data_IF_212753813242
#
_entry.id   IF_212753813242
#
_cell.length_a   1.000
_cell.length_b   1.000
_cell.length_c   1.000
_cell.angle_alpha   90.00
_cell.angle_beta   90.00
_cell.angle_gamma   90.00
#
_symmetry.space_group_name_H-M   'P 1'
#
loop_
_entity.id
_entity.type
_entity.pdbx_description
1 polymer ?
#
# COMPACT_ATOMS: atom_id res chain seq x y z
N UNK A 1 -12.37 2.27 7.46
CA UNK A 1 -11.97 0.75 6.69
C UNK A 1 -11.14 1.56 5.83
N UNK A 2 -10.11 0.36 5.29
CA UNK A 2 -9.19 0.98 4.31
C UNK A 2 -10.24 0.66 2.84
N UNK A 3 -9.45 0.70 2.08
CA UNK A 3 -9.85 1.11 1.18
C UNK A 3 -10.02 -0.04 -0.04
N UNK A 4 -9.15 -1.34 0.24
CA UNK A 4 -9.59 -2.79 -0.16
C UNK A 4 -11.05 -3.33 0.49
N UNK A 5 -11.04 -3.38 1.71
CA UNK A 5 -12.11 -3.75 2.42
C UNK A 5 -13.58 -2.24 1.99
N UNK A 6 -13.48 -1.21 1.75
CA UNK A 6 -14.09 -0.62 1.23
C UNK A 6 -14.56 -0.98 -0.40
N UNK A 7 -14.06 -1.37 -1.18
CA UNK A 7 -14.47 -2.02 -2.22
C UNK A 7 -15.76 -3.55 -2.51
N UNK A 8 -15.14 -4.44 -1.39
CA UNK A 8 -15.35 -5.56 -0.67
C UNK A 8 -16.86 -4.95 -0.41
N UNK A 9 -17.18 -3.92 0.72
CA UNK A 9 -18.10 -4.00 1.59
C UNK A 9 -18.86 -3.34 0.26
N UNK A 10 -19.06 -2.23 -0.87
CA UNK A 10 -19.73 -1.45 -1.61
C UNK A 10 -20.02 -2.77 -2.40
N UNK A 11 -19.52 -3.06 -2.59
CA UNK A 11 -19.78 -4.85 -4.17
C UNK A 11 -20.28 -5.57 -3.50
N UNK A 12 -20.46 -6.29 -2.05
CA UNK A 12 -20.88 -7.40 -1.55
C UNK A 12 -22.22 -7.60 -1.01
N UNK A 13 -22.14 -5.72 0.05
CA UNK A 13 -22.92 -5.53 0.95
C UNK A 13 -23.61 -4.07 0.46
N UNK A 14 -23.65 -3.90 -0.92
CA UNK A 14 -24.23 -2.79 -1.21
C UNK A 14 -24.51 -1.11 -0.16
N UNK A 15 -22.84 -1.15 0.88
CA UNK A 15 -22.24 -0.23 1.31
C UNK A 15 -21.86 0.75 0.56
N UNK A 16 -21.71 1.83 1.52
CA UNK A 16 -21.47 3.72 0.90
C UNK A 16 -20.59 4.14 1.78
N UNK A 17 -19.23 4.71 1.28
CA UNK A 17 -18.84 6.11 2.13
C UNK A 17 -19.15 7.02 2.48
N UNK A 18 -19.75 7.37 3.89
CA UNK A 18 -20.07 8.63 4.27
C UNK A 18 -18.96 9.92 4.12
N UNK A 19 -17.81 9.67 5.39
CA UNK A 19 -16.96 10.25 5.10
C UNK A 19 -15.45 9.58 4.90
N UNK A 20 -14.44 10.13 4.33
CA UNK A 20 -12.95 9.84 3.90
C UNK A 20 -11.91 10.79 5.31
N UNK A 21 -11.11 9.97 5.89
CA UNK A 21 -10.17 10.57 6.31
C UNK A 21 -8.94 11.72 5.89
N UNK A 22 -8.93 12.68 6.51
CA UNK A 22 -8.09 13.93 5.54
C UNK A 22 -6.73 13.64 6.99
N UNK A 23 -5.82 13.38 6.02
CA UNK A 23 -4.16 13.61 6.51
C UNK A 23 -4.06 15.10 6.29
N UNK A 24 -2.72 15.65 7.48
CA UNK A 24 -2.06 16.69 7.13
C UNK A 24 -1.09 16.32 6.16
N UNK A 25 -0.67 17.47 5.81
CA UNK A 25 0.77 17.41 4.84
C UNK A 25 0.20 16.97 3.13
N UNK A 26 1.02 16.24 2.80
CA UNK A 26 1.37 15.55 1.28
C UNK A 26 0.20 14.31 1.06
N UNK A 27 -0.35 13.95 1.79
CA UNK A 27 -1.39 13.12 1.55
C UNK A 27 -2.48 13.50 2.13
N UNK A 28 -3.37 14.39 2.35
CA UNK A 28 -4.68 14.88 2.05
C UNK A 28 -5.39 13.74 2.81
N UNK A 29 -6.38 13.86 1.09
CA UNK A 29 -7.69 12.82 1.35
C UNK A 29 -6.91 11.11 0.18
N UNK A 30 -5.20 11.19 0.09
CA UNK A 30 -5.30 9.87 -0.51
C UNK A 30 -3.53 9.92 -1.03
N UNK A 31 -2.99 9.01 -0.99
CA UNK A 31 -1.64 8.61 -1.48
C UNK A 31 -1.46 8.25 -2.69
N UNK A 32 -0.06 7.96 -2.95
CA UNK A 32 0.54 7.51 -3.87
C UNK A 32 1.41 6.29 -3.76
N UNK A 33 1.05 5.09 -4.88
CA UNK A 33 1.71 3.88 -4.56
C UNK A 33 2.36 4.24 -5.72
N UNK A 34 3.90 4.05 -5.69
CA UNK A 34 4.66 4.59 -6.51
C UNK A 34 5.75 2.70 -6.76
N UNK A 35 6.02 3.02 -8.02
CA UNK A 35 7.72 1.97 -8.59
C UNK A 35 9.20 2.31 -7.92
N UNK A 36 9.47 2.11 -7.15
CA UNK A 36 10.64 2.98 -7.27
C UNK A 36 12.15 2.11 -7.01
N UNK A 37 12.91 2.22 -7.55
CA UNK A 37 14.53 1.99 -8.44
C UNK A 37 15.41 2.53 -8.14
N UNK A 38 16.86 1.87 -8.09
CA UNK A 38 17.77 2.65 -8.22
C UNK A 38 18.51 3.28 -9.49
N UNK A 39 18.34 4.56 -9.22
CA UNK A 39 19.10 5.12 -10.36
C UNK A 39 20.25 4.52 -11.39
N UNK A 40 20.86 3.88 -10.83
CA UNK A 40 21.91 3.03 -11.76
C UNK A 40 21.45 1.68 -12.22
N UNK A 41 20.28 1.50 -12.39
CA UNK A 41 19.48 0.70 -13.15
C UNK A 41 19.15 1.29 -14.32
N UNK A 42 19.91 1.16 -15.39
CA UNK A 42 19.39 2.27 -16.81
C UNK A 42 18.59 1.12 -17.76
N UNK A 43 18.70 -0.27 -17.30
CA UNK A 43 17.60 -0.62 -18.59
C UNK A 43 16.28 -1.40 -17.57
N UNK A 44 15.70 -0.70 -16.35
CA UNK A 44 14.62 -0.70 -15.75
C UNK A 44 13.41 0.03 -16.24
N UNK A 45 11.95 -0.96 -16.82
CA UNK A 45 11.45 0.17 -17.29
C UNK A 45 10.09 -1.00 -16.44
N UNK A 46 8.87 -0.41 -15.99
CA UNK A 46 7.72 -0.79 -15.86
C UNK A 46 6.67 -1.38 -16.61
N UNK A 47 6.81 -1.80 -18.07
CA UNK A 47 6.78 -2.23 -18.96
C UNK A 47 7.32 -3.48 -19.31
N UNK A 48 8.35 -3.51 -18.93
CA UNK A 48 9.31 -5.09 -19.19
C UNK A 48 10.10 -5.42 -17.28
N UNK A 49 8.89 -6.08 -16.88
CA UNK A 49 9.37 -6.38 -15.12
C UNK A 49 9.74 -7.52 -15.34
N UNK A 50 9.22 -8.66 -16.88
CA UNK A 50 9.39 -10.13 -16.29
C UNK A 50 10.85 -10.42 -16.34
N UNK A 51 11.41 -11.42 -15.19
CA UNK A 51 12.16 -12.23 -14.44
C UNK A 51 13.09 -11.01 -14.07
N UNK A 52 12.34 -9.98 -13.52
CA UNK A 52 13.32 -8.69 -12.88
C UNK A 52 13.06 -9.13 -11.17
N UNK A 53 13.81 -8.47 -10.18
CA UNK A 53 13.64 -8.57 -8.78
C UNK A 53 12.65 -7.70 -8.10
N UNK A 54 11.98 -7.89 -7.20
CA UNK A 54 10.76 -7.00 -6.52
C UNK A 54 10.93 -7.27 -5.15
N UNK A 55 10.44 -5.81 -4.72
CA UNK A 55 10.20 -5.88 -3.10
C UNK A 55 9.05 -5.26 -2.60
N UNK A 56 8.37 -5.74 -2.08
CA UNK A 56 6.69 -6.02 -1.53
C UNK A 56 6.99 -5.08 0.08
N UNK A 57 6.18 -4.04 0.14
CA UNK A 57 5.91 -4.36 1.74
C UNK A 57 5.26 -5.66 2.61
N UNK A 58 4.83 -6.30 2.09
CA UNK A 58 3.67 -7.46 2.84
C UNK A 58 2.83 -7.71 1.54
N UNK A 59 2.70 -9.20 2.02
CA UNK A 59 1.74 -10.36 1.35
C UNK A 59 0.25 -9.61 1.79
N UNK A 60 -0.78 -9.36 0.19
CA UNK A 60 -2.23 -8.95 0.29
C UNK A 60 -2.57 -7.62 1.14
N UNK A 61 -1.30 -6.49 1.28
CA UNK A 61 -1.09 -4.99 1.63
C UNK A 61 -1.50 -4.55 0.23
N UNK A 62 -2.16 -3.29 0.72
CA UNK A 62 -2.76 -2.62 -0.41
C UNK A 62 -1.40 -1.89 -1.37
N UNK A 63 -0.68 -1.60 -0.88
CA UNK A 63 0.79 -0.94 -1.29
C UNK A 63 1.49 -2.06 -1.85
N UNK A 64 2.07 -3.05 -1.37
CA UNK A 64 2.58 -3.85 -1.73
C UNK A 64 2.23 -4.80 -2.79
N UNK A 65 1.00 -5.44 -2.47
CA UNK A 65 0.18 -6.31 -3.07
C UNK A 65 -0.87 -5.78 -4.38
N UNK A 66 -1.93 -5.05 -3.72
CA UNK A 66 -3.13 -4.99 -4.32
C UNK A 66 -2.96 -4.08 -5.35
N UNK A 67 -2.42 -3.00 -5.40
CA UNK A 67 -1.67 -1.91 -6.10
C UNK A 67 -0.68 -2.42 -7.40
N UNK A 68 0.08 -2.78 -7.08
CA UNK A 68 0.89 -3.43 -8.23
C UNK A 68 1.05 -5.01 -9.09
N UNK A 69 -0.18 -5.67 -8.20
CA UNK A 69 -0.13 -6.34 -8.78
C UNK A 69 -1.66 -6.81 -9.69
N UNK A 70 -2.58 -6.06 -9.33
CA UNK A 70 -3.50 -5.37 -10.22
C UNK A 70 -3.11 -4.22 -11.64
N UNK A 71 -2.16 -3.96 -11.33
CA UNK A 71 -1.30 -3.06 -11.97
C UNK A 71 -1.04 -3.71 -13.57
N UNK A 72 -0.14 -5.35 -12.79
CA UNK A 72 0.56 -6.16 -14.07
C UNK A 72 -0.36 -6.47 -14.83
N UNK A 73 -1.66 -7.32 -13.69
CA UNK A 73 -2.70 -8.15 -14.47
C UNK A 73 -3.50 -7.17 -15.68
N UNK A 74 -3.85 -5.66 -15.12
CA UNK A 74 -4.48 -4.90 -15.96
C UNK A 74 -3.59 -4.13 -16.91
N UNK A 75 -2.51 -4.38 -17.22
CA UNK A 75 -1.41 -4.19 -17.96
C UNK A 75 -1.17 -5.73 -19.01
N UNK A 76 -1.75 -6.46 -18.62
CA UNK A 76 -1.90 -7.90 -19.64
C UNK A 76 0.00 -8.21 -19.12
N UNK A 77 0.61 -8.18 -18.37
CA UNK A 77 1.70 -8.43 -18.08
C UNK A 77 1.84 -9.74 -17.36
N UNK A 78 1.03 -9.94 -15.91
CA UNK A 78 0.49 -11.31 -15.69
C UNK A 78 -1.07 -11.61 -15.86
N UNK A 79 -0.58 -12.84 -15.96
CA UNK A 79 -2.41 -13.92 -16.49
C UNK A 79 -2.49 -14.77 -15.38
N UNK A 80 -3.43 -14.65 -14.43
CA UNK A 80 -3.59 -15.60 -13.27
C UNK A 80 -4.38 -16.64 -13.45
N UNK A 81 -4.91 -16.85 -14.96
CA UNK A 81 -5.73 -18.09 -15.25
C UNK A 81 -7.05 -18.12 -14.55
N UNK A 82 -7.52 -19.44 -15.07
CA UNK A 82 -8.89 -19.84 -14.51
C UNK A 82 -8.80 -19.81 -13.00
N UNK A 83 -7.66 -20.40 -12.24
CA UNK A 83 -7.31 -21.00 -10.77
C UNK A 83 -7.08 -19.93 -9.93
N UNK A 84 -7.66 -18.56 -10.47
CA UNK A 84 -7.09 -17.62 -9.71
C UNK A 84 -6.13 -17.37 -8.77
N UNK A 85 -4.95 -17.73 -8.82
CA UNK A 85 -3.66 -17.84 -8.12
C UNK A 85 -2.69 -16.94 -8.20
N UNK A 86 -2.92 -16.04 -7.60
CA UNK A 86 -1.95 -15.03 -7.83
C UNK A 86 -0.80 -14.95 -7.28
N UNK A 87 -0.19 -15.99 -6.01
CA UNK A 87 0.96 -15.89 -5.96
C UNK A 87 1.87 -16.67 -6.98
N UNK A 88 1.47 -17.91 -7.40
CA UNK A 88 2.12 -18.77 -8.53
C UNK A 88 1.99 -17.74 -9.70
N UNK A 89 1.13 -16.83 -10.29
CA UNK A 89 1.02 -15.93 -11.42
C UNK A 89 2.15 -14.75 -11.13
N UNK A 90 2.73 -14.21 -9.90
CA UNK A 90 3.22 -13.08 -9.59
C UNK A 90 5.11 -14.09 -9.40
N UNK A 91 4.91 -15.36 -8.65
CA UNK A 91 6.14 -16.14 -9.05
C UNK A 91 6.93 -16.69 -10.28
N UNK A 92 6.00 -17.15 -11.32
CA UNK A 92 6.20 -16.90 -12.88
C UNK A 92 6.84 -15.82 -13.37
N UNK A 93 6.58 -14.88 -13.15
CA UNK A 93 6.49 -13.60 -13.73
C UNK A 93 7.92 -12.90 -13.38
N UNK A 94 7.92 -12.52 -11.66
CA UNK A 94 9.53 -11.92 -11.37
C UNK A 94 10.43 -13.40 -11.05
N UNK A 95 12.08 -12.97 -11.59
CA UNK A 95 12.90 -14.32 -11.36
C UNK A 95 12.78 -14.37 -10.09
N UNK A 96 12.62 -13.69 -8.82
CA UNK A 96 12.67 -13.66 -7.58
C UNK A 96 12.51 -12.63 -6.56
N UNK A 97 11.62 -12.20 -5.41
CA UNK A 97 11.05 -11.53 -4.41
C UNK A 97 11.38 -11.37 -3.23
N UNK A 98 11.26 -10.09 -2.13
CA UNK A 98 10.92 -10.45 -1.03
C UNK A 98 9.34 -9.87 -0.98
N UNK A 99 8.37 -10.88 -0.75
CA UNK A 99 6.82 -10.41 0.01
C UNK A 99 6.65 -11.14 1.05
N UNK A 100 7.10 -10.87 2.06
CA UNK A 100 6.94 -10.76 3.34
C UNK A 100 5.13 -11.40 3.77
N UNK A 101 5.50 -12.52 4.55
CA UNK A 101 3.91 -12.88 4.54
C UNK A 101 3.63 -14.04 3.18
N UNK A 102 4.13 -14.09 2.16
CA UNK A 102 3.88 -15.08 1.64
C UNK A 102 4.16 -16.75 1.81
N UNK A 103 4.71 -17.15 2.77
CA UNK A 103 4.49 -18.32 3.06
C UNK A 103 3.86 -18.46 4.66
N UNK A 104 3.03 -17.45 5.34
CA UNK A 104 2.31 -17.60 6.20
C UNK A 104 1.45 -18.46 6.00
N UNK A 105 1.14 -19.51 7.14
CA UNK A 105 0.58 -19.88 6.88
C UNK A 105 -1.67 -19.71 6.23
N UNK A 106 -1.51 -17.98 6.85
CA UNK A 106 -2.95 -17.31 6.84
C UNK A 106 -3.29 -17.07 4.92
N UNK A 107 -2.01 -17.11 4.56
CA UNK A 107 -1.75 -16.40 2.99
C UNK A 107 -1.23 -17.54 1.84
N UNK A 108 -1.10 -18.92 2.94
CA UNK A 108 -0.47 -20.12 2.30
C UNK A 108 -0.97 -21.72 2.96
N UNK A 109 -1.96 -21.17 2.99
CA UNK A 109 -2.78 -22.96 4.09
C UNK A 109 -2.39 -23.99 2.97
N UNK A 110 -2.04 -24.20 2.29
CA UNK A 110 -1.40 -25.18 1.52
C UNK A 110 -0.28 -25.28 1.60
N UNK A 111 0.16 -24.62 1.72
CA UNK A 111 2.15 -24.56 1.57
C UNK A 111 2.58 -24.53 0.04
N UNK A 112 1.55 -24.32 -1.10
CA UNK A 112 2.34 -24.21 -2.11
C UNK A 112 2.58 -22.48 -2.99
N UNK A 113 2.50 -21.76 -2.42
CA UNK A 113 3.22 -20.49 -3.31
C UNK A 113 4.47 -20.51 -3.12
N UNK A 114 4.85 -20.05 -4.02
CA UNK A 114 6.25 -20.76 -4.76
C UNK A 114 7.22 -19.42 -3.86
N UNK A 115 8.55 -20.51 -3.65
CA UNK A 115 9.72 -19.72 -3.35
C UNK A 115 10.44 -19.00 -3.44
N UNK A 116 10.39 -18.71 -4.71
CA UNK A 116 11.15 -16.93 -5.05
C UNK A 116 10.29 -16.28 -4.91
N UNK A 117 9.44 -15.72 -4.04
CA UNK A 117 8.80 -14.95 -3.54
C UNK A 117 9.29 -14.57 -2.17
N UNK A 118 10.05 -15.54 -1.51
CA UNK A 118 10.91 -15.29 -0.30
C UNK A 118 12.61 -15.07 -1.00
N UNK A 119 13.13 -15.24 -1.98
CA UNK A 119 14.39 -15.28 -2.24
C UNK A 119 15.16 -14.14 -2.07
N UNK A 120 14.54 -12.43 -1.95
CA UNK A 120 15.19 -11.39 -1.76
C UNK A 120 15.08 -11.01 -0.18
N UNK A 121 13.98 -11.90 0.81
CA UNK A 121 14.24 -11.46 2.19
C UNK A 121 14.91 -12.33 2.86
N UNK A 122 15.20 -11.22 3.65
CA UNK A 122 16.71 -11.56 5.41
C UNK A 122 16.51 -12.09 6.03
N UNK A 123 15.33 -12.62 6.55
CA UNK A 123 14.56 -12.31 7.89
C UNK A 123 15.69 -11.04 8.93
N UNK A 124 15.65 -11.70 10.79
CA UNK A 124 16.56 -10.94 11.48
C UNK A 124 17.95 -10.86 11.08
N UNK A 125 18.80 -11.01 12.31
CA UNK A 125 20.57 -10.55 12.28
C UNK A 125 20.90 -11.97 12.57
N UNK A 126 20.25 -12.98 12.82
CA UNK A 126 20.28 -14.26 13.02
C UNK A 126 20.47 -15.03 11.61
N UNK A 127 19.67 -14.50 10.79
CA UNK A 127 18.94 -14.97 9.32
C UNK A 127 17.49 -16.16 9.54
N UNK A 128 17.14 -15.49 10.84
CA UNK A 128 15.65 -16.07 10.96
C UNK A 128 14.50 -15.24 10.60
N UNK A 129 13.23 -15.96 10.67
CA UNK A 129 12.12 -15.39 10.46
C UNK A 129 12.37 -14.41 8.92
N UNK A 130 12.93 -15.03 7.82
CA UNK A 130 12.88 -14.67 6.44
C UNK A 130 11.95 -14.73 6.08
N UNK A 131 11.09 -13.76 5.24
CA UNK A 131 9.69 -13.90 4.46
C UNK A 131 8.60 -14.01 5.75
N UNK A 132 8.90 -13.51 7.03
CA UNK A 132 7.97 -13.36 8.07
C UNK A 132 6.74 -11.94 7.78
N UNK A 133 5.64 -11.80 8.21
CA UNK A 133 5.11 -10.80 8.05
C UNK A 133 4.96 -10.31 9.41
N UNK A 134 6.02 -9.65 9.85
CA UNK A 134 6.18 -8.75 10.77
C UNK A 134 7.63 -7.98 10.47
N UNK A 135 8.13 -6.87 11.34
CA UNK A 135 9.78 -6.53 11.82
C UNK A 135 10.62 -7.29 11.61
N UNK A 136 10.39 -8.85 12.13
CA UNK A 136 12.05 -9.91 12.51
C UNK A 136 12.03 -9.79 10.87
N UNK A 137 11.40 -9.65 9.92
CA UNK A 137 12.08 -9.68 8.70
C UNK A 137 11.97 -8.41 8.41
N UNK A 138 13.50 -8.09 8.07
CA UNK A 138 14.02 -6.50 7.57
C UNK A 138 13.46 -5.97 6.76
N UNK A 139 13.01 -6.50 5.54
CA UNK A 139 12.27 -6.18 4.53
C UNK A 139 11.04 -6.21 4.46
N UNK A 140 10.40 -6.05 5.83
CA UNK A 140 8.76 -5.99 6.12
C UNK A 140 8.54 -4.39 6.11
N UNK A 141 7.19 -4.13 5.55
CA UNK A 141 6.92 -2.83 5.36
C UNK A 141 7.01 -1.95 4.14
N UNK A 142 6.75 -0.78 4.23
CA UNK A 142 7.25 -0.21 3.51
C UNK A 142 8.77 0.57 3.25
N UNK A 143 9.15 0.84 4.32
CA UNK A 143 10.61 0.99 4.98
C UNK A 143 11.95 -0.14 4.46
N UNK A 144 11.27 -1.31 4.95
CA UNK A 144 11.77 -2.78 4.49
C UNK A 144 12.05 -3.26 2.68
N UNK A 145 11.05 -2.74 2.21
CA UNK A 145 10.61 -2.52 0.91
C UNK A 145 11.77 -1.28 0.09
N UNK A 146 11.83 -0.75 0.45
CA UNK A 146 12.74 -0.03 0.11
C UNK A 146 14.37 0.10 0.59
N UNK A 147 14.64 -0.49 1.91
CA UNK A 147 15.69 -1.15 1.96
C UNK A 147 16.41 -2.27 1.07
N UNK A 148 14.82 -3.09 0.42
CA UNK A 148 15.82 -4.40 -0.11
C UNK A 148 16.30 -3.57 -1.55
N UNK A 149 15.57 -2.58 -2.22
CA UNK A 149 16.35 -2.04 -2.79
C UNK A 149 17.62 -1.22 -2.88
N UNK A 150 17.86 -0.60 -2.18
CA UNK A 150 18.80 0.04 -1.62
C UNK A 150 19.99 -0.66 -1.22
N UNK A 151 19.52 -1.80 -0.86
CA UNK A 151 20.51 -3.15 -0.24
C UNK A 151 21.13 -3.76 -1.65
N UNK A 152 20.71 -3.22 -2.96
CA UNK A 152 20.44 -4.17 -4.24
C UNK A 152 19.98 -5.99 -3.99
N UNK A 153 19.13 -5.88 -3.54
CA UNK A 153 18.47 -7.06 -3.26
C UNK A 153 17.10 -7.59 -4.33
N UNK A 154 16.70 -6.50 -4.51
CA UNK A 154 15.79 -6.32 -5.62
C UNK A 154 15.84 -4.80 -6.42
N UNK A 155 15.52 -5.36 -7.61
CA UNK A 155 15.72 -4.21 -8.74
C UNK A 155 14.32 -3.09 -8.73
N UNK A 156 13.38 -3.44 -7.95
CA UNK A 156 12.15 -2.60 -7.68
C UNK A 156 11.26 -2.83 -6.35
N UNK A 157 11.32 -1.64 -5.74
CA UNK A 157 10.36 -1.54 -4.76
C UNK A 157 8.82 -1.08 -4.66
N UNK A 158 7.54 -1.76 -4.37
CA UNK A 158 6.50 -1.27 -4.47
C UNK A 158 5.98 -0.11 -3.03
N UNK A 159 6.21 0.91 -3.34
CA UNK A 159 6.02 1.27 -2.07
C UNK A 159 5.02 2.68 -2.21
N UNK A 160 4.47 3.65 -0.77
CA UNK A 160 3.87 4.63 -0.58
C UNK A 160 5.05 5.62 -1.10
N UNK A 161 4.95 7.02 -1.74
CA UNK A 161 5.13 7.66 -2.45
C UNK A 161 5.95 8.79 -1.10
N UNK A 162 5.81 9.08 0.13
CA UNK A 162 6.64 9.70 1.24
C UNK A 162 6.86 8.23 1.97
N UNK A 163 7.37 7.28 1.53
CA UNK A 163 8.48 6.21 2.19
C UNK A 163 10.00 6.77 2.28
N UNK A 164 10.67 6.86 0.76
CA UNK A 164 11.63 7.86 0.70
C UNK A 164 11.60 8.99 1.85
N UNK A 165 11.24 9.81 1.82
CA UNK A 165 11.50 11.27 2.41
C UNK A 165 11.36 10.78 3.93
N UNK A 166 10.34 9.43 4.14
CA UNK A 166 10.38 9.09 5.72
C UNK A 166 11.54 8.40 6.62
N UNK A 167 12.51 8.30 5.49
CA UNK A 167 13.54 7.43 5.73
C UNK A 167 15.13 8.27 5.80
N UNK A 168 14.69 9.20 4.67
CA UNK A 168 16.08 9.98 4.59
C UNK A 168 16.25 11.43 5.28
N UNK A 169 17.20 11.70 5.19
CA UNK A 169 17.74 13.21 5.83
C UNK A 169 17.75 12.73 7.36
N UNK A 170 18.64 11.62 7.51
CA UNK A 170 18.47 11.37 9.52
C UNK A 170 17.47 10.80 9.91
N UNK A 171 16.81 10.79 9.48
CA UNK A 171 15.08 10.24 10.04
C UNK A 171 15.11 8.73 10.26
N UNK A 172 15.70 7.61 9.28
CA UNK A 172 16.00 6.30 9.73
C UNK A 172 17.72 6.52 9.73
N UNK A 173 17.91 5.91 11.23
CA UNK A 173 19.63 5.60 11.83
C UNK A 173 19.99 4.22 11.62
N UNK A 174 19.02 3.46 10.53
CA UNK A 174 19.75 1.99 10.20
C UNK A 174 20.75 2.63 9.24
N UNK A 175 21.97 1.96 9.06
CA UNK A 175 23.08 1.87 8.42
C UNK A 175 22.81 2.01 6.75
N UNK A 176 21.65 0.98 6.38
CA UNK A 176 21.27 1.28 4.96
C UNK A 176 20.55 2.61 4.49
N UNK A 177 20.05 3.47 5.49
CA UNK A 177 19.76 4.73 4.89
C UNK A 177 20.71 5.86 5.38
N UNK A 178 21.39 5.31 5.67
CA UNK A 178 22.48 6.35 6.17
C UNK A 178 23.47 7.24 4.88
N UNK A 179 23.65 6.46 4.06
CA UNK A 179 24.70 6.78 2.90
C UNK A 179 23.47 6.98 1.51
N UNK A 180 21.42 6.34 1.71
CA UNK A 180 21.05 7.04 0.71
C UNK A 180 20.63 8.19 0.21
N UNK A 181 20.95 8.79 -0.83
CA UNK A 181 20.62 10.25 -1.54
C UNK A 181 18.73 10.17 -2.05
N UNK A 182 18.43 11.21 -2.51
CA UNK A 182 17.30 11.18 -3.15
C UNK A 182 17.80 10.73 -4.80
N UNK A 183 18.71 11.27 -4.76
CA UNK A 183 19.59 11.05 -6.53
C UNK A 183 19.85 9.65 -6.60
N UNK A 184 20.22 8.90 -5.69
CA UNK A 184 20.39 7.61 -5.78
C UNK A 184 19.11 6.77 -6.23
N UNK A 185 17.78 7.28 -6.46
CA UNK A 185 16.56 6.46 -6.88
C UNK A 185 16.15 7.17 -7.91
N UNK A 186 14.93 6.90 -7.81
CA UNK A 186 14.12 7.66 -9.20
C UNK A 186 12.74 6.79 -9.35
N UNK A 187 11.70 6.65 -9.91
CA UNK A 187 10.44 6.39 -9.96
C UNK A 187 10.19 5.55 -11.70
N UNK A 188 10.00 4.71 -11.69
CA UNK A 188 9.63 4.11 -13.08
C UNK A 188 7.65 4.25 -13.31
N UNK A 189 7.83 5.10 -14.49
CA UNK A 189 6.51 5.26 -14.88
C UNK A 189 5.59 4.28 -15.17
N UNK A 190 4.08 4.27 -15.82
CA UNK A 190 3.79 3.76 -16.06
C UNK A 190 3.09 3.94 -17.34
N UNK A 191 3.91 4.58 -18.36
CA UNK A 191 3.94 5.02 -19.45
C UNK A 191 5.58 4.39 -20.11
N UNK A 192 6.12 3.35 -19.35
CA UNK A 192 7.58 3.65 -20.07
C UNK A 192 8.83 4.31 -19.30
N UNK A 193 8.24 5.48 -18.85
CA UNK A 193 9.42 6.35 -18.68
C UNK A 193 9.91 6.49 -17.52
N UNK A 194 10.83 7.65 -17.17
CA UNK A 194 11.46 7.16 -15.05
C UNK A 194 11.35 9.00 -14.90
N UNK A 195 11.34 9.03 -13.39
CA UNK A 195 11.17 10.59 -13.18
C UNK A 195 11.62 10.67 -12.31
N UNK A 196 11.66 11.78 -11.05
CA UNK A 196 12.42 12.23 -10.28
C UNK A 196 11.57 11.72 -8.93
N UNK A 197 11.35 11.84 -7.29
CA UNK A 197 10.97 11.04 -6.76
C UNK A 197 9.68 12.06 -6.10
N UNK A 198 10.16 13.25 -6.60
CA UNK A 198 8.88 14.48 -6.14
C UNK A 198 8.02 14.37 -7.39
N UNK A 199 7.99 13.78 -8.63
CA UNK A 199 6.83 14.24 -10.01
C UNK A 199 6.32 12.76 -9.50
N UNK A 200 5.71 12.71 -8.33
CA UNK A 200 5.07 11.00 -7.68
C UNK A 200 3.29 11.26 -8.52
N UNK A 201 3.09 12.29 -8.34
CA UNK A 201 1.52 12.99 -8.39
C UNK A 201 1.34 12.70 -10.27
N UNK A 202 2.25 12.63 -10.76
CA UNK A 202 2.47 12.57 -12.57
C UNK A 202 3.29 10.66 -12.82
N UNK A 203 4.05 10.53 -11.83
CA UNK A 203 4.42 8.99 -12.35
C UNK A 203 4.31 7.98 -10.73
N UNK A 204 3.00 7.53 -10.91
CA UNK A 204 2.70 6.33 -9.98
C UNK A 204 1.47 5.56 -10.82
N UNK A 205 1.55 4.52 -9.99
CA UNK A 205 1.22 2.91 -10.27
C UNK A 205 -0.83 3.74 -10.02
N UNK A 206 -0.75 3.99 -8.72
CA UNK A 206 -2.61 4.67 -8.37
C UNK A 206 -2.70 5.60 -7.20
N UNK A 207 -3.35 6.48 -7.48
CA UNK A 207 -4.12 6.98 -5.81
C UNK A 207 -4.78 6.23 -5.28
N UNK A 208 -4.86 6.18 -3.81
CA UNK A 208 -5.13 5.42 -3.15
C UNK A 208 -6.13 6.24 -2.16
N UNK A 209 -7.13 6.51 -1.71
CA UNK A 209 -7.69 7.11 -0.63
C UNK A 209 -7.52 6.95 0.81
N UNK A 210 -7.41 7.55 1.30
CA UNK A 210 -7.19 7.26 3.13
C UNK A 210 -8.22 6.37 3.25
N UNK A 211 -8.45 5.70 4.96
CA UNK A 211 -9.69 5.42 5.74
C UNK A 211 -10.91 6.20 5.40
N UNK A 212 -11.56 5.32 5.21
CA UNK A 212 -13.29 5.84 5.55
C UNK A 212 -14.30 5.06 6.20
N UNK A 213 -15.28 6.14 6.75
CA UNK A 213 -16.75 5.68 7.16
C UNK A 213 -17.41 4.56 6.36
N UNK A 214 -17.64 4.06 6.41
CA UNK A 214 -18.90 3.06 5.52
C UNK A 214 -19.79 2.82 6.09
N UNK A 215 -21.26 3.07 6.02
CA UNK A 215 -22.35 2.89 6.26
C UNK A 215 -23.14 2.37 5.16
N UNK A 216 -24.79 2.54 5.87
CA UNK A 216 -25.81 2.26 4.58
C UNK A 216 -26.16 3.18 3.54
N UNK A 217 -26.59 2.80 2.41
CA UNK A 217 -27.06 4.16 1.53
C UNK A 217 -27.80 4.89 2.46
N UNK A 218 -28.97 4.84 2.99
CA UNK A 218 -30.00 5.25 3.78
C UNK A 218 -29.53 6.46 4.78
N UNK A 219 -28.73 5.50 5.55
CA UNK A 219 -28.04 6.03 6.55
C UNK A 219 -27.32 7.49 6.50
N UNK A 220 -26.45 7.08 5.27
CA UNK A 220 -25.37 8.53 4.94
C UNK A 220 -25.32 10.03 5.49
N UNK A 221 -26.59 10.55 5.13
CA UNK A 221 -26.43 11.67 5.43
C UNK A 221 -26.87 11.71 7.18
N UNK A 222 -27.49 10.73 7.71
CA UNK A 222 -27.36 11.33 8.82
C UNK A 222 -26.04 10.81 9.68
N UNK A 223 -25.21 9.66 9.19
CA UNK A 223 -23.92 9.68 9.27
C UNK A 223 -23.22 10.63 9.64
N UNK A 224 -23.38 11.62 8.13
CA UNK A 224 -22.43 12.54 8.06
C UNK A 224 -22.53 13.85 9.18
N UNK A 225 -23.83 14.20 9.26
CA UNK A 225 -24.23 15.02 10.32
C UNK A 225 -23.72 15.02 11.57
N UNK A 226 -23.60 13.46 11.92
CA UNK A 226 -23.25 13.19 13.60
C UNK A 226 -22.12 13.37 13.76
N UNK A 227 -20.96 12.56 12.37
CA UNK A 227 -19.45 12.90 12.34
C UNK A 227 -18.80 14.33 12.52
N UNK A 228 -19.96 15.04 12.06
CA UNK A 228 -19.63 16.85 11.47
C UNK A 228 -20.03 17.65 12.82
N UNK A 229 -21.21 16.77 13.85
CA UNK A 229 -20.71 17.80 15.04
C UNK A 229 -19.84 16.88 16.20
N UNK A 230 -19.29 15.53 16.00
CA UNK A 230 -18.62 15.24 16.62
C UNK A 230 -17.17 15.60 16.39
N UNK A 231 -16.79 15.90 15.01
CA UNK A 231 -15.31 16.74 14.92
C UNK A 231 -15.37 17.95 15.02
N UNK A 232 -16.75 18.72 14.72
CA UNK A 232 -16.36 20.12 15.54
C UNK A 232 -16.42 20.58 17.33
N UNK A 233 -17.13 19.05 17.78
CA UNK A 233 -16.96 19.15 19.63
C UNK A 233 -15.52 19.08 20.06
N UNK A 234 -14.78 17.63 19.12
CA UNK A 234 -13.50 16.87 20.01
C UNK A 234 -12.51 16.87 18.89
N UNK A 235 -12.42 16.97 17.84
CA UNK A 235 -11.37 17.66 16.55
C UNK A 235 -10.69 18.04 16.47
N UNK A 236 -10.52 19.37 17.42
CA UNK A 236 -9.44 20.07 18.24
C UNK A 236 -9.25 20.36 19.63
N UNK A 237 -9.93 18.89 20.29
CA UNK A 237 -10.18 19.14 21.72
C UNK A 237 -8.58 19.46 22.31
N UNK A 238 -8.44 20.33 23.31
CA UNK A 238 -7.08 20.54 24.13
C UNK A 238 -7.02 19.58 24.74
N UNK A 239 -7.94 19.38 25.73
CA UNK A 239 -8.13 18.42 27.52
C UNK A 239 -9.41 17.01 26.83
N UNK A 240 -9.39 16.33 27.79
CA UNK A 240 -10.44 15.07 27.66
C UNK A 240 -10.13 14.07 26.63
N UNK A 241 -11.66 13.75 25.70
CA UNK A 241 -11.89 12.88 24.64
C UNK A 241 -11.41 13.94 22.92
N UNK A 242 -10.48 13.32 22.69
CA UNK A 242 -9.73 13.86 21.48
C UNK A 242 -10.70 13.20 20.16
N UNK A 243 -11.05 13.11 19.23
CA UNK A 243 -11.73 12.18 18.04
C UNK A 243 -10.48 11.88 17.26
N UNK A 244 -9.72 12.66 17.14
CA UNK A 244 -8.37 12.08 15.89
C UNK A 244 -6.98 11.31 16.70
N UNK A 245 -7.15 11.32 18.29
CA UNK A 245 -5.46 10.87 19.11
C UNK A 245 -6.23 10.14 19.80
N UNK A 246 -5.18 8.75 19.63
CA UNK A 246 -5.33 7.71 20.49
C UNK A 246 -4.12 7.72 22.11
N UNK A 247 -3.30 8.94 21.50
CA UNK A 247 -2.19 8.38 22.63
C UNK A 247 -2.37 8.74 24.23
N UNK A 248 -3.73 9.17 24.46
CA UNK A 248 -4.28 9.46 26.34
C UNK A 248 -4.52 7.39 26.35
N UNK A 249 -4.59 6.73 25.48
CA UNK A 249 -5.15 5.61 25.84
C UNK A 249 -4.47 4.49 25.82
N UNK A 250 -2.98 4.84 25.38
CA UNK A 250 -1.68 4.25 24.86
C UNK A 250 -1.61 3.11 24.23
N UNK A 251 -2.65 3.60 23.00
CA UNK A 251 -2.65 2.95 21.90
C UNK A 251 -2.51 4.15 20.86
N UNK A 252 -2.61 3.21 19.21
CA UNK A 252 -3.01 4.16 18.19
C UNK A 252 -3.65 3.89 17.47
N UNK A 253 -4.18 5.08 16.91
CA UNK A 253 -5.31 4.54 15.18
C UNK A 253 -6.62 3.83 15.66
N UNK A 254 -7.59 4.31 17.16
CA UNK A 254 -8.42 3.70 17.81
C UNK A 254 -9.81 4.18 17.03
N UNK A 255 -10.11 4.90 16.59
CA UNK A 255 -11.14 5.35 15.94
C UNK A 255 -11.32 5.60 14.74
N UNK A 256 -10.28 6.37 14.28
CA UNK A 256 -9.69 7.14 13.06
C UNK A 256 -8.00 7.23 13.60
N UNK A 257 -7.29 7.29 12.01
CA UNK A 257 -5.92 7.58 11.92
C UNK A 257 -5.04 8.04 13.22
N UNK A 258 -4.43 8.44 14.07
CA UNK A 258 -3.65 9.46 14.52
C UNK A 258 -3.47 10.61 13.52
N UNK A 259 -3.01 10.04 12.25
CA UNK A 259 -3.05 11.33 11.45
C UNK A 259 -3.65 11.74 10.79
N UNK A 260 -5.01 11.70 11.22
CA UNK A 260 -6.43 12.40 10.35
C UNK A 260 -6.32 13.80 11.36
N UNK A 261 -6.43 14.88 10.29
CA UNK A 261 -6.73 16.19 10.80
C UNK A 261 -8.16 16.66 11.07
N UNK A 262 -9.26 15.95 9.48
CA UNK A 262 -10.33 16.34 9.64
C UNK A 262 -11.32 15.19 8.92
N UNK A 263 -12.42 15.23 9.25
CA UNK A 263 -13.21 13.87 8.03
C UNK A 263 -13.59 15.03 6.92
N UNK A 264 -13.87 14.29 5.51
CA UNK A 264 -14.22 15.05 4.72
C UNK A 264 -15.60 13.91 3.93
N UNK A 265 -16.73 15.52 4.17
CA UNK A 265 -18.07 14.10 3.46
C UNK A 265 -17.95 13.86 2.12
N UNK A 266 -18.36 12.53 1.61
CA UNK A 266 -18.40 12.18 0.89
C UNK A 266 -19.69 12.26 0.19
N UNK A 267 -19.51 12.61 -1.12
CA UNK A 267 -21.09 13.08 -1.65
C UNK A 267 -21.52 11.84 -3.16
N UNK A 268 -20.12 11.07 -3.65
CA UNK A 268 -20.37 10.38 -4.55
C UNK A 268 -20.75 9.17 -3.90
N UNK A 269 -20.10 8.14 -4.41
CA UNK A 269 -20.89 6.30 -3.95
C UNK A 269 -19.46 5.75 -3.68
N UNK A 270 -18.86 4.74 -3.27
CA UNK A 270 -18.12 4.28 -2.45
C UNK A 270 -16.52 3.81 -4.02
N UNK A 271 -17.48 3.65 -5.33
CA UNK A 271 -16.48 3.67 -6.42
C UNK A 271 -15.99 5.18 -6.95
N UNK A 272 -16.82 6.27 -6.28
CA UNK A 272 -16.51 7.75 -6.81
C UNK A 272 -15.24 7.90 -5.95
N UNK A 273 -15.10 7.00 -4.54
CA UNK A 273 -14.41 7.37 -3.58
C UNK A 273 -13.33 6.62 -3.92
N UNK A 274 -13.24 5.61 -4.18
CA UNK A 274 -11.77 5.02 -4.63
C UNK A 274 -11.20 5.26 -6.16
N UNK A 275 -12.00 5.72 -6.47
CA UNK A 275 -11.36 6.27 -8.34
C UNK A 275 -11.56 5.31 -9.29
N UNK A 276 -11.40 5.96 -10.58
CA UNK A 276 -11.31 4.83 -12.01
C UNK A 276 -10.10 3.93 -11.90
N UNK A 277 -9.10 4.24 -10.99
CA UNK A 277 -7.55 3.81 -11.49
C UNK A 277 -7.58 2.10 -10.62
N UNK A 278 -7.73 2.63 -9.25
CA UNK A 278 -7.64 2.23 -8.26
C UNK A 278 -8.99 1.07 -8.44
N UNK A 279 -10.02 1.48 -8.38
CA UNK A 279 -11.30 0.52 -8.86
C UNK A 279 -10.76 -0.57 -10.01
N UNK A 280 -9.98 0.04 -10.65
CA UNK A 280 -9.78 -1.01 -12.04
C UNK A 280 -8.74 -2.43 -11.29
N UNK A 281 -7.58 -1.89 -11.00
CA UNK A 281 -6.83 -2.68 -10.05
C UNK A 281 -7.65 -3.78 -8.76
N UNK A 282 -8.82 -3.38 -7.97
CA UNK A 282 -9.28 -4.37 -7.33
C UNK A 282 -10.06 -5.15 -8.13
N UNK A 283 -10.58 -5.08 -9.09
CA UNK A 283 -11.39 -5.69 -10.20
C UNK A 283 -10.67 -6.58 -10.32
N UNK A 284 -9.30 -6.84 -10.73
CA UNK A 284 -8.52 -8.08 -10.81
C UNK A 284 -8.52 -9.10 -10.03
N UNK A 285 -8.54 -8.72 -8.75
CA UNK A 285 -8.75 -9.73 -7.69
C UNK A 285 -10.20 -10.67 -7.17
N UNK A 286 -11.19 -10.14 -8.41
CA UNK A 286 -12.81 -10.48 -8.36
C UNK A 286 -12.59 -11.71 -8.27
N UNK A 287 -11.98 -12.63 -9.15
CA UNK A 287 -11.90 -13.88 -9.26
C UNK A 287 -11.50 -14.59 -8.13
N UNK A 288 -10.79 -13.94 -6.75
CA UNK A 288 -10.47 -14.92 -5.69
C UNK A 288 -11.85 -14.74 -4.52
N UNK A 289 -12.96 -14.16 -4.87
CA UNK A 289 -14.31 -14.04 -4.62
C UNK A 289 -14.30 -13.04 -3.67
N UNK A 290 -14.39 -11.97 -3.57
CA UNK A 290 -14.86 -10.68 -2.79
C UNK A 290 -16.02 -11.06 -1.99
N UNK A 291 -16.91 -11.75 -2.10
CA UNK A 291 -18.46 -12.17 -1.71
C UNK A 291 -18.61 -13.71 -1.78
#
# INVERSE_FOLDING_TARGET
MFADDIYAAGLCHGLDVAAGESHNGVDGISYYVVAMARRSSSDLSLLEMHERSSCHPGMRTTVGWTVPIGYLVNTSQISVGEQCNFPKAVGNFFGYSCVPGAKDPHHDPRGNNPRNLCEACIGDEYDRHICASSHRERHYGESGALRCVAENLGDVAFVKHTTVFDNLDGKNQESWALDLELEDLKLLCPDGTEAGLEEHEHCHLAAVPTNAVVVRVEDKCRVWKFLERLQNAFGNAKEGFRLFSSAGYGESDLLFSDATHHLQRVLGSYTSWLGPTYSTMLKAFECEGFC
#
